data_IF_999318860833
#
_entry.id   IF_999318860833
#
_cell.length_a   1.000
_cell.length_b   1.000
_cell.length_c   1.000
_cell.angle_alpha   90.00
_cell.angle_beta   90.00
_cell.angle_gamma   90.00
#
_symmetry.space_group_name_H-M   'P 1'
#
loop_
_entity.id
_entity.type
_entity.pdbx_description
1 polymer ?
#
# COMPACT_ATOMS: atom_id res chain seq x y z
N UNK A 1 5.82 -2.18 4.10
CA UNK A 1 4.39 -3.11 3.34
C UNK A 1 4.79 -3.37 2.04
N UNK A 2 4.58 -4.29 1.55
CA UNK A 2 4.34 -4.97 0.22
C UNK A 2 3.22 -5.53 -0.37
N UNK A 3 3.54 -5.40 -1.31
CA UNK A 3 2.05 -5.89 -2.41
C UNK A 3 2.49 -7.31 -2.27
N UNK A 4 1.70 -7.78 -1.95
CA UNK A 4 0.88 -9.11 -1.69
C UNK A 4 0.97 -10.02 -3.51
N UNK A 5 0.17 -9.58 -3.95
CA UNK A 5 0.07 -9.78 -5.51
C UNK A 5 0.23 -9.08 -6.37
N UNK A 6 0.46 -9.21 -8.18
CA UNK A 6 0.82 -8.79 -8.82
C UNK A 6 -0.69 -7.63 -9.22
N UNK A 7 -0.97 -6.58 -9.50
CA UNK A 7 -1.78 -5.77 -9.89
C UNK A 7 -1.50 -4.49 -9.86
N UNK A 8 -2.68 -3.57 -10.29
CA UNK A 8 -2.57 -1.88 -10.43
C UNK A 8 -2.77 -1.49 -8.86
N UNK A 9 -2.12 -0.67 -8.80
CA UNK A 9 -2.59 0.37 -7.62
C UNK A 9 -3.78 0.85 -7.61
N UNK A 10 -4.85 0.86 -6.93
CA UNK A 10 -6.30 1.93 -7.86
C UNK A 10 -6.12 2.84 -6.52
N UNK A 11 -5.99 3.03 -5.11
CA UNK A 11 -5.82 3.93 -4.36
C UNK A 11 -4.85 3.83 -3.69
N UNK A 12 -4.13 5.11 -2.99
CA UNK A 12 -3.30 5.53 -2.07
C UNK A 12 -3.80 5.87 -1.19
N UNK A 13 -4.25 5.49 0.61
CA UNK A 13 -4.97 6.00 1.69
C UNK A 13 -3.73 7.19 2.60
N UNK A 14 -2.80 7.20 2.25
CA UNK A 14 -1.59 7.70 3.36
C UNK A 14 -0.57 8.66 2.30
N UNK A 15 0.04 9.32 3.30
CA UNK A 15 0.88 10.50 2.79
C UNK A 15 2.21 10.66 3.28
N UNK A 16 3.02 10.95 3.15
CA UNK A 16 4.34 11.26 3.54
C UNK A 16 4.30 11.85 4.68
N UNK A 17 4.49 11.19 6.23
CA UNK A 17 4.90 11.82 7.20
C UNK A 17 3.24 11.13 8.00
N UNK A 18 2.48 10.76 7.45
CA UNK A 18 1.27 9.97 8.07
C UNK A 18 1.26 9.06 9.53
N UNK A 19 0.85 9.60 10.28
CA UNK A 19 0.68 8.43 11.08
C UNK A 19 -0.37 7.18 10.93
N UNK A 20 0.08 6.13 10.86
CA UNK A 20 -0.75 4.79 10.62
C UNK A 20 -1.08 4.25 11.62
N UNK A 21 -1.78 3.25 11.94
CA UNK A 21 -2.37 2.65 13.07
C UNK A 21 -2.30 0.98 12.38
N UNK A 22 -2.17 0.00 12.91
CA UNK A 22 -2.73 -1.28 12.50
C UNK A 22 -3.89 -1.64 12.31
N UNK A 23 -3.75 -2.34 11.10
CA UNK A 23 -5.01 -2.42 10.29
C UNK A 23 -5.42 -1.48 9.62
N UNK A 24 -5.25 -0.13 9.73
CA UNK A 24 -5.55 0.95 8.67
C UNK A 24 -5.12 0.50 7.10
N UNK A 25 -5.92 0.73 6.31
CA UNK A 25 -5.59 0.65 5.25
C UNK A 25 -5.34 1.69 4.28
N UNK A 26 -3.88 0.96 4.12
CA UNK A 26 -3.04 1.78 3.35
C UNK A 26 -3.04 2.18 1.82
N UNK A 27 -3.41 1.31 1.31
CA UNK A 27 -3.72 1.35 -0.60
C UNK A 27 -4.75 0.17 -0.56
N UNK A 28 -5.45 0.14 -2.13
CA UNK A 28 -5.80 -1.24 -2.59
C UNK A 28 -5.10 -1.50 -3.80
N UNK A 29 -5.03 -2.54 -4.28
CA UNK A 29 -4.77 -2.81 -5.24
C UNK A 29 -5.62 -3.94 -6.12
N UNK A 30 -5.87 -3.67 -7.04
CA UNK A 30 -7.18 -4.06 -8.26
C UNK A 30 -6.44 -5.26 -8.97
N UNK A 31 -6.70 -6.77 -8.66
CA UNK A 31 -6.07 -7.54 -9.56
C UNK A 31 -7.28 -8.58 -9.86
N UNK A 32 -7.57 -8.98 -10.88
CA UNK A 32 -8.06 -9.63 -11.65
C UNK A 32 -9.93 -9.45 -10.93
N UNK A 33 -9.97 -8.33 -11.01
CA UNK A 33 -11.42 -7.62 -11.52
C UNK A 33 -11.55 -7.54 -9.87
N UNK A 34 -10.45 -7.85 -8.79
CA UNK A 34 -10.85 -7.63 -7.44
C UNK A 34 -10.48 -6.35 -6.58
N UNK A 35 -11.10 -5.85 -5.62
CA UNK A 35 -10.05 -4.94 -5.28
C UNK A 35 -9.81 -5.34 -3.59
N UNK A 36 -8.15 -5.39 -3.71
CA UNK A 36 -7.92 -6.40 -2.25
C UNK A 36 -6.76 -5.08 -1.70
N UNK A 37 -7.58 -4.51 -0.42
CA UNK A 37 -6.61 -3.85 0.25
C UNK A 37 -5.63 -4.38 0.74
N UNK A 38 -4.43 -3.04 1.07
CA UNK A 38 -3.17 -3.73 2.11
C UNK A 38 -3.18 -2.95 2.82
N UNK A 39 -3.19 -3.51 4.71
CA UNK A 39 -3.27 -3.12 5.69
C UNK A 39 -2.15 -3.33 6.59
N UNK A 40 -2.11 -2.16 6.87
CA UNK A 40 -0.82 -1.74 7.96
C UNK A 40 -0.56 -2.81 8.67
N UNK A 41 0.55 -3.41 9.41
CA UNK A 41 0.85 -4.25 9.86
C UNK A 41 1.21 -4.46 11.40
N UNK A 42 1.51 -3.16 11.40
CA UNK A 42 2.44 -2.24 12.83
C UNK A 42 1.95 -0.91 12.61
N UNK A 43 1.62 -0.35 14.08
CA UNK A 43 1.16 1.46 13.96
C UNK A 43 2.70 1.75 13.57
N UNK A 44 2.79 2.76 12.57
CA UNK A 44 4.00 3.53 12.34
C UNK A 44 3.60 4.95 11.76
N UNK A 45 4.87 5.19 11.29
CA UNK A 45 4.41 6.75 10.51
C UNK A 45 5.15 6.32 8.96
N UNK A 46 4.27 6.87 8.11
CA UNK A 46 5.00 6.97 6.28
C UNK A 46 6.15 7.66 6.12
N UNK A 47 7.59 6.44 6.00
CA UNK A 47 8.37 7.44 5.93
C UNK A 47 8.56 8.21 4.38
N UNK A 48 7.94 6.71 3.22
CA UNK A 48 8.21 7.34 2.04
C UNK A 48 7.16 6.32 1.48
N UNK A 49 6.43 6.72 0.28
CA UNK A 49 5.18 6.32 -0.88
C UNK A 49 6.16 5.65 -1.80
N UNK A 50 6.54 4.65 -2.17
CA UNK A 50 7.02 3.99 -3.32
C UNK A 50 6.14 3.84 -4.51
N UNK A 51 5.01 3.63 -4.48
CA UNK A 51 3.98 3.47 -5.65
C UNK A 51 3.11 4.49 -5.67
N UNK A 52 2.97 4.53 -6.82
CA UNK A 52 1.88 5.60 -7.46
C UNK A 52 0.20 5.46 -7.79
N UNK A 53 -0.86 5.48 -7.61
CA UNK A 53 -2.41 4.74 -8.36
C UNK A 53 -1.93 5.04 -9.29
N UNK A 54 -2.49 4.00 -10.17
CA UNK A 54 -2.12 3.58 -11.93
C UNK A 54 -1.10 2.82 -11.92
N UNK A 55 -0.07 2.97 -11.00
CA UNK A 55 0.78 1.69 -11.11
C UNK A 55 0.27 0.12 -11.03
N UNK A 56 1.36 -0.16 -12.39
CA UNK A 56 1.44 -1.70 -12.11
C UNK A 56 2.57 -2.57 -10.75
N UNK A 57 2.18 -2.74 -9.92
CA UNK A 57 2.90 -3.94 -9.21
C UNK A 57 3.29 -5.09 -9.18
N UNK A 58 4.24 -5.38 -8.20
CA UNK A 58 4.32 -7.18 -8.44
C UNK A 58 4.15 -7.37 -7.37
N UNK A 59 3.95 -9.05 -7.21
CA UNK A 59 4.02 -9.29 -5.74
C UNK A 59 5.41 -9.49 -4.91
N UNK A 60 5.58 -8.62 -4.06
CA UNK A 60 6.99 -8.60 -3.28
C UNK A 60 7.14 -7.45 -3.35
N UNK A 61 6.98 -6.75 -4.34
CA UNK A 61 7.33 -5.17 -4.40
C UNK A 61 6.95 -3.98 -3.51
N UNK A 62 7.78 -3.01 -3.48
CA UNK A 62 7.79 -2.57 -1.57
C UNK A 62 7.02 -1.63 -2.69
N UNK A 63 5.74 -1.00 -1.69
CA UNK A 63 4.41 0.18 -1.87
C UNK A 63 4.72 1.17 -0.90
N UNK A 64 5.06 1.03 0.27
CA UNK A 64 5.20 2.25 1.44
C UNK A 64 6.31 1.59 2.69
N UNK A 65 7.33 2.89 2.67
CA UNK A 65 8.07 1.96 3.94
C UNK A 65 7.51 3.20 5.34
N UNK A 66 7.88 2.23 6.27
CA UNK A 66 7.05 2.57 7.47
C UNK A 66 8.27 2.60 8.16
N UNK A 67 8.02 3.67 9.34
CA UNK A 67 9.56 3.79 10.53
C UNK A 67 8.84 2.91 11.13
#
# INVERSE_FOLDING_TARGET
LNASMTGNIWKIFVEHGQEVKKGETVAIIEAMKMELPVYAEEDGIVKAIICRAGQTVHSGEPLVYME
#
